data_IF_590871142986
#
_entry.id   IF_590871142986
#
_cell.length_a   1.000
_cell.length_b   1.000
_cell.length_c   1.000
_cell.angle_alpha   90.00
_cell.angle_beta   90.00
_cell.angle_gamma   90.00
#
_symmetry.space_group_name_H-M   'P 1'
#
loop_
_entity.id
_entity.type
_entity.pdbx_description
1 polymer ?
#
# COMPACT_ATOMS: atom_id res chain seq x y z
N UNK A 1 13.80 30.98 30.23
CA UNK A 1 13.11 32.02 29.28
C UNK A 1 12.15 32.51 30.00
N UNK A 2 12.05 33.53 31.13
CA UNK A 2 11.44 34.13 31.72
C UNK A 2 10.70 35.07 31.32
N UNK A 3 8.82 34.35 31.36
CA UNK A 3 7.75 35.07 30.70
C UNK A 3 7.48 36.05 31.29
N UNK A 4 7.37 36.96 30.46
CA UNK A 4 6.98 38.42 30.91
C UNK A 4 5.58 38.33 31.68
N UNK A 5 4.91 38.87 33.02
CA UNK A 5 4.30 38.78 33.66
C UNK A 5 2.82 39.93 32.71
N UNK A 6 2.62 39.30 31.70
CA UNK A 6 1.32 39.57 31.18
C UNK A 6 0.50 40.15 31.90
N UNK A 7 -0.38 41.29 32.67
CA UNK A 7 -1.39 41.38 33.51
C UNK A 7 -2.46 42.16 32.34
N UNK A 8 -3.34 41.26 31.57
CA UNK A 8 -4.34 41.63 30.90
C UNK A 8 -5.07 42.71 31.70
N UNK A 9 -5.53 43.85 30.84
CA UNK A 9 -6.89 44.62 31.60
C UNK A 9 -7.98 43.56 31.92
N UNK A 10 -9.00 43.97 33.22
CA UNK A 10 -10.31 43.37 33.67
C UNK A 10 -10.98 43.01 32.45
N UNK A 11 -11.24 44.01 31.05
CA UNK A 11 -12.07 44.15 30.20
C UNK A 11 -11.65 42.71 29.09
N UNK A 12 -10.16 42.74 28.97
CA UNK A 12 -9.89 41.36 28.00
C UNK A 12 -9.67 40.45 28.64
N UNK A 13 -9.77 40.27 30.32
CA UNK A 13 -9.74 39.32 31.17
C UNK A 13 -11.04 38.44 30.80
N UNK A 14 -12.13 39.31 30.56
CA UNK A 14 -13.49 38.91 31.05
C UNK A 14 -14.00 38.46 29.75
N UNK A 15 -13.61 38.88 28.42
CA UNK A 15 -13.77 38.90 26.92
C UNK A 15 -13.23 37.57 26.95
N UNK A 16 -11.97 37.43 27.72
CA UNK A 16 -11.62 35.66 27.16
C UNK A 16 -12.55 34.65 28.29
N UNK A 17 -12.45 35.31 29.08
CA UNK A 17 -13.67 34.26 30.14
C UNK A 17 -14.96 34.02 29.52
N UNK A 18 -15.39 35.05 28.90
CA UNK A 18 -16.90 34.62 27.70
C UNK A 18 -16.65 34.03 26.82
N UNK A 19 -15.13 34.50 26.07
CA UNK A 19 -15.00 33.26 25.01
C UNK A 19 -14.97 31.95 25.43
N UNK A 20 -13.88 31.48 26.30
CA UNK A 20 -13.99 30.14 26.74
C UNK A 20 -15.40 29.51 27.23
N UNK A 21 -16.08 30.39 27.44
CA UNK A 21 -17.64 30.16 28.19
C UNK A 21 -18.55 29.79 27.11
N UNK A 22 -18.96 30.61 25.86
CA UNK A 22 -19.48 30.18 24.97
C UNK A 22 -19.05 28.97 24.32
N UNK A 23 -17.66 28.75 24.42
CA UNK A 23 -17.11 27.77 23.23
C UNK A 23 -17.33 26.53 24.14
N UNK A 24 -17.84 26.19 25.36
CA UNK A 24 -17.79 25.22 26.06
C UNK A 24 -16.58 24.74 26.88
N UNK A 25 -15.71 25.65 26.47
CA UNK A 25 -13.94 25.32 27.13
C UNK A 25 -14.16 25.01 28.95
N UNK A 26 -14.86 25.87 29.51
CA UNK A 26 -14.74 25.77 31.29
C UNK A 26 -15.61 24.64 31.31
N UNK A 27 -16.79 24.15 30.77
CA UNK A 27 -17.67 22.75 30.40
C UNK A 27 -16.96 21.90 30.24
N UNK A 28 -16.09 21.50 29.02
CA UNK A 28 -15.17 20.27 29.26
C UNK A 28 -14.14 20.11 30.31
N UNK A 29 -13.38 21.31 30.55
CA UNK A 29 -12.22 21.40 31.49
C UNK A 29 -12.82 20.73 33.11
N UNK A 30 -14.16 21.30 33.31
CA UNK A 30 -14.55 20.92 35.02
C UNK A 30 -14.85 19.65 34.72
N UNK A 31 -15.71 18.55 33.42
CA UNK A 31 -15.94 17.96 33.44
C UNK A 31 -15.20 16.62 32.87
N UNK A 32 -13.82 16.91 32.50
CA UNK A 32 -12.85 16.20 32.58
C UNK A 32 -11.62 16.53 33.83
N UNK A 33 -12.07 17.32 34.99
CA UNK A 33 -11.47 17.06 36.52
C UNK A 33 -12.71 16.83 37.23
N UNK A 34 -13.45 16.57 37.03
CA UNK A 34 -14.86 15.99 37.81
C UNK A 34 -14.45 14.41 37.46
N UNK A 35 -14.47 13.88 36.31
CA UNK A 35 -14.11 12.26 36.12
C UNK A 35 -12.82 12.25 36.77
N UNK A 36 -11.88 12.90 36.60
CA UNK A 36 -10.41 12.63 37.12
C UNK A 36 -10.48 12.28 38.59
N UNK A 37 -11.38 13.11 39.58
CA UNK A 37 -11.80 13.08 40.79
C UNK A 37 -12.32 11.96 40.71
N UNK A 38 -13.08 11.24 40.49
CA UNK A 38 -14.41 10.70 40.81
C UNK A 38 -13.73 9.00 40.53
N UNK A 39 -12.77 9.00 39.36
CA UNK A 39 -11.56 7.74 39.27
C UNK A 39 -11.30 6.72 40.68
N UNK A 40 -11.28 5.87 40.50
CA UNK A 40 -11.33 4.96 42.06
C UNK A 40 -9.51 4.92 41.96
N UNK A 41 -9.53 4.50 40.52
CA UNK A 41 -7.72 4.49 39.94
C UNK A 41 -7.40 5.45 39.42
N UNK A 42 -6.59 6.59 40.29
CA UNK A 42 -5.70 7.53 39.40
C UNK A 42 -4.68 6.72 38.39
N UNK A 43 -4.98 7.69 37.17
CA UNK A 43 -4.08 7.12 36.14
C UNK A 43 -2.69 7.38 36.40
N UNK A 44 -1.72 6.89 36.38
CA UNK A 44 -0.27 7.27 36.29
C UNK A 44 0.20 8.17 36.03
N UNK A 45 -0.41 8.84 34.41
CA UNK A 45 -0.20 9.68 33.48
C UNK A 45 -1.61 10.59 33.83
N UNK A 46 -2.16 12.09 34.61
CA UNK A 46 -2.78 12.28 34.67
C UNK A 46 -3.37 13.71 33.49
N UNK A 47 -2.08 13.88 33.05
CA UNK A 47 -1.86 15.08 31.42
C UNK A 47 -2.65 14.05 30.47
N UNK A 48 -2.05 12.79 30.23
CA UNK A 48 -2.56 11.45 29.24
C UNK A 48 -3.98 11.74 28.91
N UNK A 49 -4.31 11.03 30.87
CA UNK A 49 -5.98 11.00 30.94
C UNK A 49 -6.45 12.76 30.29
N UNK A 50 -6.42 13.54 30.89
CA UNK A 50 -6.67 14.84 30.42
C UNK A 50 -6.77 15.25 28.96
N UNK A 51 -5.84 14.88 28.20
CA UNK A 51 -5.76 15.38 26.79
C UNK A 51 -6.77 14.06 26.15
N UNK A 52 -6.58 12.83 26.31
CA UNK A 52 -7.43 11.59 26.06
C UNK A 52 -9.13 12.12 26.42
N UNK A 53 -9.43 12.32 27.42
CA UNK A 53 -10.90 12.58 27.43
C UNK A 53 -11.36 14.21 26.96
N UNK A 54 -10.28 15.03 26.91
CA UNK A 54 -10.50 15.92 25.97
C UNK A 54 -10.64 15.90 24.83
N UNK A 55 -9.93 15.00 23.92
CA UNK A 55 -10.49 14.66 22.69
C UNK A 55 -11.34 14.01 22.33
N UNK A 56 -11.96 13.09 23.27
CA UNK A 56 -13.10 12.59 23.37
C UNK A 56 -14.04 12.96 23.57
N UNK A 57 -14.08 14.54 24.21
CA UNK A 57 -15.03 15.46 24.18
C UNK A 57 -15.29 15.97 23.01
N UNK A 58 -13.97 16.49 22.45
CA UNK A 58 -14.20 17.29 21.10
C UNK A 58 -14.47 16.08 19.89
N UNK A 59 -14.57 15.40 20.26
CA UNK A 59 -15.22 13.84 19.28
C UNK A 59 -13.93 13.82 18.49
N UNK A 60 -12.98 13.56 18.36
CA UNK A 60 -11.46 14.12 17.95
C UNK A 60 -11.08 12.43 18.91
N UNK A 61 -10.32 11.41 17.52
CA UNK A 61 -8.98 10.34 18.09
C UNK A 61 -8.30 10.76 18.96
N UNK A 62 -8.16 10.29 19.92
CA UNK A 62 -6.77 10.26 20.54
C UNK A 62 -5.44 9.79 20.38
N UNK A 63 -4.71 10.31 20.87
CA UNK A 63 -3.18 10.33 20.36
C UNK A 63 -2.77 8.84 19.52
N UNK A 64 -3.08 8.09 21.25
CA UNK A 64 -2.72 6.79 20.84
C UNK A 64 -3.49 5.98 20.19
N UNK A 65 -5.13 6.49 19.69
CA UNK A 65 -5.44 5.97 18.28
C UNK A 65 -5.03 6.04 17.11
N UNK A 66 -4.51 6.90 17.27
CA UNK A 66 -3.88 7.75 15.69
C UNK A 66 -2.72 7.11 15.69
N UNK A 67 -1.69 6.67 16.65
CA UNK A 67 -0.43 6.30 16.82
C UNK A 67 -0.31 5.00 16.49
N UNK A 68 -1.38 3.83 16.66
CA UNK A 68 -1.98 3.01 16.77
C UNK A 68 -2.35 2.21 15.12
N UNK A 69 -2.88 3.10 14.54
CA UNK A 69 -3.78 3.44 13.32
C UNK A 69 -2.25 3.81 12.09
N UNK A 70 -1.18 4.77 12.44
CA UNK A 70 -0.02 4.99 11.99
C UNK A 70 0.89 3.22 12.35
N UNK A 71 0.73 2.74 13.34
CA UNK A 71 1.64 1.99 13.53
C UNK A 71 1.19 0.39 12.71
N UNK A 72 0.08 0.58 12.80
CA UNK A 72 -0.69 -1.00 12.06
C UNK A 72 -0.57 -0.62 10.51
N UNK A 73 -0.98 0.72 9.85
CA UNK A 73 -0.68 1.00 8.24
C UNK A 73 0.84 0.41 7.85
N UNK A 74 1.63 1.07 8.78
CA UNK A 74 3.68 0.75 8.55
C UNK A 74 3.57 -0.46 8.64
N UNK A 75 2.69 -1.16 9.63
CA UNK A 75 3.51 -2.86 9.85
C UNK A 75 2.87 -3.94 8.29
N UNK A 76 1.81 -2.87 7.68
CA UNK A 76 1.13 -3.31 6.23
C UNK A 76 1.89 -2.94 5.63
N UNK A 77 2.13 -1.84 5.42
CA UNK A 77 3.80 -1.21 4.32
C UNK A 77 4.26 -2.28 3.96
N UNK A 78 5.07 -2.40 5.16
CA UNK A 78 6.14 -3.39 4.93
C UNK A 78 6.00 -4.77 4.50
N UNK A 79 4.79 -5.14 5.11
CA UNK A 79 4.48 -6.65 4.77
C UNK A 79 4.35 -6.73 3.16
N UNK A 80 3.59 -6.08 2.62
CA UNK A 80 3.21 -5.71 1.47
C UNK A 80 4.22 -5.33 0.21
N UNK A 81 5.23 -4.81 0.97
CA UNK A 81 6.63 -4.59 0.53
C UNK A 81 7.33 -6.02 0.21
N UNK A 82 7.59 -6.60 1.12
CA UNK A 82 8.62 -7.94 1.57
C UNK A 82 7.76 -8.75 0.61
N UNK A 83 6.15 -9.00 0.67
CA UNK A 83 5.62 -10.24 -0.96
C UNK A 83 5.86 -9.25 -2.24
N UNK A 84 5.83 -7.82 -2.50
CA UNK A 84 5.99 -7.49 -3.56
C UNK A 84 7.68 -7.60 -4.04
N UNK A 85 8.74 -8.05 -3.15
CA UNK A 85 9.54 -8.24 -3.29
C UNK A 85 10.35 -9.97 -3.42
N UNK A 86 9.20 -10.50 -2.83
CA UNK A 86 9.65 -11.84 -2.66
C UNK A 86 8.75 -12.47 -4.23
N UNK A 87 8.38 -11.57 -4.32
CA UNK A 87 7.26 -11.91 -6.43
C UNK A 87 8.31 -11.43 -7.38
N UNK A 88 8.51 -10.63 -6.78
CA UNK A 88 9.75 -10.02 -7.92
C UNK A 88 10.71 -10.83 -8.10
N UNK A 89 11.13 -11.41 -7.11
CA UNK A 89 12.30 -12.34 -7.04
C UNK A 89 11.77 -13.68 -7.65
N UNK A 90 11.01 -13.92 -7.88
CA UNK A 90 10.30 -15.22 -8.18
C UNK A 90 9.86 -15.28 -10.20
N UNK A 91 9.53 -14.32 -10.05
CA UNK A 91 9.18 -13.65 -11.23
C UNK A 91 10.64 -13.19 -12.44
N UNK A 92 12.02 -12.66 -11.59
CA UNK A 92 13.16 -13.12 -12.33
C UNK A 92 13.78 -14.33 -13.33
N UNK A 93 13.73 -13.58 -14.58
CA UNK A 93 13.57 -14.95 -15.42
C UNK A 93 15.23 -15.70 -14.99
N UNK A 94 15.28 -16.43 -15.16
CA UNK A 94 16.50 -17.59 -15.12
C UNK A 94 17.83 -16.79 -15.87
N UNK A 95 19.11 -16.90 -15.29
CA UNK A 95 19.85 -16.46 -16.60
C UNK A 95 19.84 -17.05 -17.56
N UNK A 96 20.13 -16.16 -18.63
CA UNK A 96 20.31 -17.15 -19.80
C UNK A 96 21.22 -18.11 -20.13
N UNK A 97 21.25 -19.63 -20.13
CA UNK A 97 21.97 -20.30 -19.86
C UNK A 97 22.89 -19.72 -21.02
N UNK A 98 24.07 -19.59 -21.02
CA UNK A 98 25.07 -19.46 -22.25
C UNK A 98 25.23 -21.08 -22.40
N UNK A 99 24.74 -21.49 -23.79
CA UNK A 99 25.03 -22.96 -24.26
C UNK A 99 26.39 -22.56 -25.05
N UNK A 100 27.39 -23.04 -23.92
CA UNK A 100 28.66 -23.16 -24.58
C UNK A 100 29.03 -23.42 -25.76
N UNK A 101 28.89 -23.26 -27.17
CA UNK A 101 29.21 -23.76 -27.88
C UNK A 101 30.16 -25.07 -28.05
N UNK A 102 29.71 -26.08 -28.54
CA UNK A 102 30.80 -27.19 -28.21
C UNK A 102 31.63 -27.11 -29.48
N UNK A 103 33.00 -27.35 -29.57
CA UNK A 103 33.90 -26.91 -31.14
C UNK A 103 33.25 -28.32 -31.88
N UNK A 104 33.00 -28.01 -33.05
CA UNK A 104 32.84 -28.33 -34.55
C UNK A 104 33.97 -29.35 -34.14
N UNK A 105 33.96 -30.25 -34.18
CA UNK A 105 35.46 -31.64 -34.53
C UNK A 105 35.30 -31.77 -36.01
N UNK A 106 36.07 -31.64 -37.00
CA UNK A 106 36.47 -31.87 -38.31
C UNK A 106 36.97 -33.63 -38.29
N UNK A 107 35.70 -33.95 -39.06
CA UNK A 107 36.17 -35.73 -39.10
C UNK A 107 35.58 -36.01 -40.33
N UNK A 108 36.22 -35.43 -41.91
CA UNK A 108 35.87 -35.88 -42.82
C UNK A 108 36.44 -37.45 -43.12
N UNK A 109 35.64 -38.24 -43.99
CA UNK A 109 36.08 -39.59 -44.21
C UNK A 109 34.55 -39.43 -45.00
N UNK A 110 35.17 -39.46 -46.48
CA UNK A 110 34.46 -40.15 -47.89
C UNK A 110 34.40 -41.64 -47.89
N UNK A 111 32.73 -41.93 -48.43
CA UNK A 111 32.96 -43.67 -48.50
C UNK A 111 31.81 -43.39 -49.56
N UNK A 112 32.15 -43.02 -51.11
CA UNK A 112 31.89 -43.63 -52.00
C UNK A 112 30.80 -44.55 -52.22
N UNK A 113 29.67 -44.63 -52.94
CA UNK A 113 28.73 -46.03 -52.79
C UNK A 113 27.91 -45.27 -54.19
N UNK A 114 28.15 -45.91 -55.20
CA UNK A 114 27.03 -45.60 -56.57
C UNK A 114 25.42 -45.71 -56.43
N UNK A 115 25.21 -45.72 -57.23
CA UNK A 115 23.59 -46.18 -57.91
C UNK A 115 22.93 -45.13 -57.58
N UNK A 116 22.45 -44.51 -58.93
CA UNK A 116 21.51 -43.43 -58.77
C UNK A 116 19.98 -43.68 -59.81
N UNK A 117 18.47 -43.70 -60.14
CA UNK A 117 17.42 -43.28 -59.79
C UNK A 117 16.57 -44.64 -60.56
N UNK A 118 15.37 -44.37 -60.54
CA UNK A 118 14.05 -43.94 -61.04
C UNK A 118 13.06 -43.29 -60.35
N UNK A 119 12.46 -41.98 -60.63
CA UNK A 119 11.45 -41.75 -61.04
C UNK A 119 10.17 -42.23 -60.36
N UNK A 120 8.91 -41.21 -59.70
CA UNK A 120 7.72 -41.10 -60.44
C UNK A 120 7.26 -39.99 -59.37
N UNK A 121 6.72 -38.96 -60.30
CA UNK A 121 6.26 -37.77 -59.64
C UNK A 121 4.63 -37.65 -59.17
N UNK A 122 3.40 -37.28 -58.96
CA UNK A 122 3.32 -35.63 -59.30
C UNK A 122 2.76 -34.63 -58.14
N UNK A 123 3.11 -33.70 -58.50
CA UNK A 123 2.63 -32.15 -57.52
C UNK A 123 1.23 -32.28 -57.17
N UNK A 124 0.94 -31.92 -55.79
CA UNK A 124 -0.38 -31.16 -55.67
C UNK A 124 -0.10 -29.62 -55.60
N UNK A 125 -0.56 -29.05 -56.09
CA UNK A 125 -1.20 -27.57 -56.37
C UNK A 125 -1.67 -26.27 -55.45
N UNK A 126 -0.93 -25.35 -55.76
CA UNK A 126 -1.68 -24.14 -55.02
C UNK A 126 -3.26 -23.80 -55.20
N UNK A 127 -4.25 -23.86 -53.90
CA UNK A 127 -4.97 -22.39 -53.90
C UNK A 127 -5.73 -22.43 -52.42
N UNK A 128 -4.90 -21.44 -52.25
CA UNK A 128 -5.91 -20.76 -51.38
C UNK A 128 -6.44 -19.55 -52.26
N UNK A 129 -7.48 -18.66 -52.42
CA UNK A 129 -7.71 -18.11 -51.18
C UNK A 129 -9.49 -17.21 -50.99
N UNK A 130 -9.03 -16.50 -50.01
CA UNK A 130 -10.53 -15.29 -50.22
C UNK A 130 -11.93 -15.18 -49.42
N UNK A 131 -12.23 -14.74 -48.59
CA UNK A 131 -13.14 -14.12 -48.38
C UNK A 131 -14.73 -15.09 -47.47
N UNK A 132 -15.43 -14.89 -46.45
CA UNK A 132 -15.71 -13.20 -45.98
C UNK A 132 -15.73 -13.38 -44.42
N UNK A 133 -16.15 -12.32 -43.98
CA UNK A 133 -16.07 -11.74 -42.08
C UNK A 133 -17.57 -12.02 -41.53
N UNK A 134 -17.38 -11.71 -40.16
CA UNK A 134 -18.85 -11.91 -39.44
C UNK A 134 -20.02 -10.75 -39.83
N UNK A 135 -21.25 -11.37 -39.32
CA UNK A 135 -21.56 -10.75 -38.05
C UNK A 135 -22.48 -11.51 -37.23
N UNK A 136 -23.51 -11.57 -35.71
CA UNK A 136 -23.74 -10.00 -35.41
C UNK A 136 -24.00 -10.66 -34.11
N UNK A 137 -24.40 -9.54 -33.27
CA UNK A 137 -25.16 -9.99 -31.93
C UNK A 137 -26.61 -10.66 -31.86
N UNK A 138 -26.78 -10.90 -30.93
CA UNK A 138 -28.64 -10.81 -30.04
C UNK A 138 -28.52 -11.20 -28.60
N UNK A 139 -29.56 -11.08 -27.89
CA UNK A 139 -28.90 -10.77 -26.66
C UNK A 139 -29.70 -11.69 -25.34
N UNK A 140 -29.81 -11.28 -24.03
CA UNK A 140 -29.78 -11.82 -23.08
C UNK A 140 -31.23 -12.10 -23.00
N UNK A 141 -31.14 -13.31 -22.25
CA UNK A 141 -32.45 -13.75 -21.57
C UNK A 141 -32.14 -14.08 -19.57
#
# INVERSE_FOLDING_TARGET
MSNPTFKPSEGKREEFRKYLEKNGVMDALTKVLVNLYEEPEKPEDALEYIRDRLAMQAGIETYNQMKSRIDECQARIDALTQELDELKLSLEPPPPVEEEAVPLEEGFQPMAGDENPPEDMPPITDEAPIDAPPPEENPDM
#
